data_IF_313290620605
#
_entry.id   IF_313290620605
#
_cell.length_a   1.000
_cell.length_b   1.000
_cell.length_c   1.000
_cell.angle_alpha   90.00
_cell.angle_beta   90.00
_cell.angle_gamma   90.00
#
_symmetry.space_group_name_H-M   'P 1'
#
loop_
_entity.id
_entity.type
_entity.pdbx_description
1 polymer ?
#
# COMPACT_ATOMS: atom_id res chain seq x y z
N UNK A 1 7.36 10.69 -3.32
CA UNK A 1 7.17 9.21 -2.56
C UNK A 1 8.03 9.42 -1.49
N UNK A 2 6.97 8.88 -0.63
CA UNK A 2 7.31 9.20 0.65
C UNK A 2 7.55 7.09 0.61
N UNK A 3 8.12 6.47 1.43
CA UNK A 3 8.45 4.58 1.89
C UNK A 3 8.26 4.66 3.00
N UNK A 4 7.63 4.10 3.18
CA UNK A 4 7.21 3.87 4.85
C UNK A 4 7.85 2.30 4.84
N UNK A 5 7.63 1.65 4.24
CA UNK A 5 8.24 -0.08 4.49
C UNK A 5 8.79 -0.49 3.49
N UNK A 6 10.52 -1.49 3.87
CA UNK A 6 11.02 -2.28 3.09
C UNK A 6 10.94 -3.71 3.83
N UNK A 7 10.32 -4.77 2.57
CA UNK A 7 10.36 -5.76 3.52
C UNK A 7 10.78 -6.94 2.20
N UNK A 8 11.48 -7.70 2.66
CA UNK A 8 11.96 -9.35 1.26
C UNK A 8 11.46 -8.80 -0.23
N UNK A 9 11.92 -7.41 -0.44
CA UNK A 9 12.22 -7.39 -1.96
C UNK A 9 11.15 -6.04 -2.37
N UNK A 10 10.63 -6.06 -1.43
CA UNK A 10 8.73 -5.14 -1.67
C UNK A 10 8.99 -4.19 -0.89
N UNK A 11 8.65 -2.79 -1.84
CA UNK A 11 8.79 -1.32 -0.99
C UNK A 11 7.29 -0.91 -0.93
N UNK A 12 6.96 -0.40 0.23
CA UNK A 12 5.21 0.17 0.58
C UNK A 12 5.70 1.68 0.32
N UNK A 13 4.45 1.96 -0.05
CA UNK A 13 4.52 3.54 -0.54
C UNK A 13 3.07 4.26 -0.92
N UNK A 14 3.28 5.39 -0.42
CA UNK A 14 2.38 6.54 -1.40
C UNK A 14 2.88 7.35 -2.54
N UNK A 15 1.91 7.17 -3.23
CA UNK A 15 2.35 8.64 -4.32
C UNK A 15 2.42 10.14 -3.92
N UNK A 16 2.81 11.13 -3.83
CA UNK A 16 3.01 12.39 -3.61
C UNK A 16 1.85 12.87 -3.92
N UNK A 17 0.82 12.57 -4.73
CA UNK A 17 -0.29 12.83 -5.73
C UNK A 17 -1.16 12.38 -6.07
N UNK A 18 -2.28 11.73 -5.00
CA UNK A 18 -3.06 11.02 -4.67
C UNK A 18 -4.37 11.06 -5.03
N UNK A 19 -4.20 12.03 -6.42
CA UNK A 19 -5.37 12.25 -7.03
C UNK A 19 -6.51 13.73 -6.75
N UNK A 20 -7.07 14.52 -7.52
CA UNK A 20 -7.67 15.51 -7.10
C UNK A 20 -9.11 15.14 -7.66
N UNK A 21 -10.11 14.31 -6.84
CA UNK A 21 -10.27 14.67 -5.45
C UNK A 21 -8.84 13.53 -4.72
N UNK A 22 -8.51 13.79 -3.36
CA UNK A 22 -8.40 12.57 -3.26
C UNK A 22 -8.68 11.34 -2.06
N UNK A 23 -8.15 10.20 -3.10
CA UNK A 23 -8.57 8.85 -2.38
C UNK A 23 -8.53 8.85 -1.47
N UNK A 24 -9.58 7.55 -0.61
CA UNK A 24 -9.19 7.43 0.46
C UNK A 24 -8.06 6.40 0.68
N UNK A 25 -7.27 6.61 2.47
CA UNK A 25 -6.33 5.94 2.67
C UNK A 25 -6.01 4.39 2.31
N UNK A 26 -4.50 4.36 1.90
CA UNK A 26 -4.61 3.04 0.89
C UNK A 26 -2.89 3.26 1.01
N UNK A 27 -2.26 2.46 0.28
CA UNK A 27 -0.59 2.06 -0.38
C UNK A 27 -0.67 0.84 -1.24
N UNK A 28 0.97 1.65 -1.48
CA UNK A 28 0.90 1.10 -2.79
C UNK A 28 2.48 -0.15 -2.59
N UNK A 29 2.57 -0.71 -3.38
CA UNK A 29 3.43 -2.08 -3.18
C UNK A 29 3.97 -2.37 -4.26
N UNK A 30 5.29 -2.26 -4.31
CA UNK A 30 6.02 -2.63 -5.82
C UNK A 30 7.29 -3.48 -5.59
N UNK A 31 7.35 -4.46 -6.55
CA UNK A 31 9.48 -4.76 -7.00
C UNK A 31 9.65 -4.31 -7.61
N UNK A 32 10.81 -4.93 -8.37
CA UNK A 32 11.00 -4.95 -9.62
C UNK A 32 10.05 -5.31 -11.49
N UNK A 33 9.33 -5.54 -10.87
CA UNK A 33 8.38 -6.48 -12.17
C UNK A 33 6.72 -5.76 -11.81
N UNK A 34 6.65 -5.50 -10.79
CA UNK A 34 4.92 -5.56 -10.09
C UNK A 34 4.67 -4.73 -9.38
N UNK A 35 3.53 -4.23 -9.54
CA UNK A 35 2.66 -2.72 -8.48
C UNK A 35 1.19 -3.31 -8.10
N UNK A 36 1.41 -3.24 -6.74
CA UNK A 36 -0.26 -3.34 -6.14
C UNK A 36 -0.90 -2.15 -5.35
N UNK A 37 -1.68 -2.18 -5.23
CA UNK A 37 -2.77 -1.00 -4.18
C UNK A 37 -3.53 -1.33 -3.48
N UNK A 38 -3.64 -1.00 -2.31
CA UNK A 38 -4.44 -1.99 -1.18
C UNK A 38 -4.82 -0.38 -0.52
N UNK A 39 -6.47 -0.65 -0.29
CA UNK A 39 -7.10 0.09 0.59
C UNK A 39 -6.45 -0.31 1.98
N UNK A 40 -6.69 0.65 2.72
CA UNK A 40 -6.29 0.50 4.37
C UNK A 40 -8.15 0.68 5.03
N UNK A 41 -8.85 1.54 4.59
CA UNK A 41 -10.55 1.66 5.15
C UNK A 41 -11.10 1.10 4.15
N UNK A 42 -11.97 0.51 4.85
CA UNK A 42 -12.65 0.05 6.28
C UNK A 42 -11.87 -1.14 6.30
N UNK A 43 -11.31 -2.25 6.02
CA UNK A 43 -10.41 -3.28 6.07
C UNK A 43 -9.47 -2.98 4.47
N UNK A 44 -7.84 -3.86 5.39
CA UNK A 44 -6.92 -4.00 3.83
C UNK A 44 -7.60 -5.17 3.09
N UNK A 45 -7.97 -4.70 1.46
CA UNK A 45 -8.35 -5.00 0.58
C UNK A 45 -7.71 -4.27 -0.56
N UNK A 46 -7.08 -5.30 -1.83
CA UNK A 46 -6.76 -5.27 -2.73
C UNK A 46 -7.39 -4.13 -3.97
N UNK A 47 -7.43 -3.04 -4.22
CA UNK A 47 -7.67 -1.82 -5.18
C UNK A 47 -7.21 -2.34 -6.48
N UNK A 48 -6.25 -2.85 -7.08
CA UNK A 48 -5.25 -2.90 -8.12
C UNK A 48 -4.17 -3.73 -7.72
N UNK A 49 -4.20 -4.63 -8.68
CA UNK A 49 -2.52 -5.57 -9.35
C UNK A 49 -2.65 -5.36 -10.40
N UNK A 50 -0.88 -5.31 -10.60
CA UNK A 50 -0.21 -5.03 -11.80
C UNK A 50 1.11 -6.28 -11.80
N UNK A 51 0.76 -7.52 -12.23
CA UNK A 51 1.71 -8.27 -11.87
C UNK A 51 1.99 -9.44 -10.79
N UNK A 52 1.25 -8.88 -10.07
CA UNK A 52 1.45 -9.95 -8.77
C UNK A 52 0.36 -11.06 -8.83
N UNK A 53 1.16 -12.18 -8.63
CA UNK A 53 0.27 -13.89 -8.74
C UNK A 53 -0.97 -14.10 -7.59
N UNK A 54 -1.36 -14.77 -7.42
CA UNK A 54 -2.48 -14.51 -5.87
C UNK A 54 -1.53 -15.15 -4.72
N UNK A 55 -0.86 -15.48 -4.55
CA UNK A 55 -0.15 -16.05 -3.29
C UNK A 55 0.68 -15.15 -3.00
N UNK A 56 1.33 -14.19 -3.59
CA UNK A 56 1.99 -13.32 -3.36
C UNK A 56 0.80 -11.88 -2.91
N UNK A 57 -0.05 -11.63 -3.43
CA UNK A 57 -1.10 -10.90 -2.98
C UNK A 57 -1.68 -11.52 -1.68
N UNK A 58 -1.72 -12.62 -1.43
CA UNK A 58 -2.21 -12.78 0.27
C UNK A 58 -1.60 -12.74 0.76
N UNK A 59 -0.11 -12.68 0.87
CA UNK A 59 1.24 -12.69 1.80
C UNK A 59 1.08 -10.87 1.89
N UNK A 60 1.18 -10.42 0.96
CA UNK A 60 1.30 -8.53 0.60
C UNK A 60 -0.11 -8.36 1.87
N UNK A 61 -1.28 -8.89 1.49
CA UNK A 61 -2.25 -8.33 2.16
C UNK A 61 -1.93 -8.48 3.78
N UNK A 62 -1.43 -10.03 4.38
CA UNK A 62 -1.08 -10.59 5.54
C UNK A 62 0.15 -9.64 6.27
N UNK A 63 0.95 -9.03 5.53
CA UNK A 63 2.06 -7.99 5.80
C UNK A 63 1.31 -6.31 6.03
N UNK A 64 0.40 -6.19 5.07
CA UNK A 64 -0.54 -4.89 4.90
C UNK A 64 -0.83 -4.87 6.29
N UNK A 65 -2.11 -5.68 6.63
CA UNK A 65 -2.71 -5.79 8.19
C UNK A 65 -2.10 -5.71 9.07
N UNK A 66 -1.11 -6.71 9.37
CA UNK A 66 -0.19 -6.64 10.29
C UNK A 66 0.29 -5.33 10.92
N UNK A 67 1.05 -3.96 9.33
CA UNK A 67 1.55 -3.11 9.97
C UNK A 67 0.57 -1.82 9.52
N UNK A 68 -1.39 -2.52 9.19
CA UNK A 68 -1.92 -1.37 9.09
C UNK A 68 -1.80 0.02 9.51
N UNK A 69 -1.78 -0.11 11.36
CA UNK A 69 -1.92 0.97 12.01
C UNK A 69 -0.75 2.18 12.10
N UNK A 70 0.42 1.61 11.38
CA UNK A 70 1.91 2.68 11.04
C UNK A 70 1.55 2.98 9.84
N UNK A 71 1.00 2.22 8.94
CA UNK A 71 0.24 2.95 7.49
C UNK A 71 -0.41 4.17 7.43
N UNK A 72 -1.40 3.85 8.03
CA UNK A 72 -2.88 4.94 8.60
C UNK A 72 -1.94 5.81 9.47
N UNK A 73 -1.43 5.59 10.22
CA UNK A 73 -0.64 6.87 10.83
C UNK A 73 0.48 7.90 10.06
N UNK A 74 1.15 6.99 8.91
CA UNK A 74 1.83 7.48 8.18
C UNK A 74 1.01 8.33 6.76
N UNK A 75 -0.06 7.82 6.35
CA UNK A 75 -1.07 8.33 5.71
C UNK A 75 -1.36 9.40 6.52
N UNK A 76 -1.63 9.69 7.85
CA UNK A 76 -2.50 10.75 8.18
C UNK A 76 -1.43 12.02 8.10
N UNK A 77 -0.33 11.82 8.67
CA UNK A 77 0.90 12.41 8.57
C UNK A 77 1.31 13.40 7.66
N UNK A 78 0.91 12.29 6.38
CA UNK A 78 1.54 13.00 5.19
C UNK A 78 0.46 13.45 4.51
N UNK A 79 -1.09 13.72 4.26
CA UNK A 79 -1.59 14.25 3.49
C UNK A 79 -2.83 15.22 4.77
N UNK A 80 -2.13 15.35 6.12
CA UNK A 80 -2.99 16.35 6.50
C UNK A 80 -2.71 17.76 6.36
#
# INVERSE_FOLDING_TARGET
>A
MPVILRFRGFTFFFYSNEGNPQEPAHIHVRNSEAEAKFWLTPEVKLARNDGFNARVLKELSEIIDTNKASFLEAWSDYFS
#
